data_IF_446110452394
#
_entry.id   IF_446110452394
#
_cell.length_a   1.000
_cell.length_b   1.000
_cell.length_c   1.000
_cell.angle_alpha   90.00
_cell.angle_beta   90.00
_cell.angle_gamma   90.00
#
_symmetry.space_group_name_H-M   'P 1'
#
loop_
_entity.id
_entity.type
_entity.pdbx_description
1 polymer ?
#
# COMPACT_ATOMS: atom_id res chain seq x y z
N UNK A 1 7.33 37.53 -56.77
CA UNK A 1 6.36 36.37 -56.03
C UNK A 1 7.36 35.80 -54.67
N UNK A 2 7.02 36.31 -53.64
CA UNK A 2 7.61 36.09 -52.29
C UNK A 2 6.96 35.10 -51.73
N UNK A 3 7.07 33.62 -51.65
CA UNK A 3 5.84 32.91 -50.96
C UNK A 3 6.55 32.41 -49.60
N UNK A 4 5.89 33.15 -49.13
CA UNK A 4 5.52 32.97 -47.20
C UNK A 4 5.25 31.78 -46.60
N UNK A 5 6.22 30.74 -46.27
CA UNK A 5 5.65 29.64 -45.96
C UNK A 5 6.02 29.54 -44.32
N UNK A 6 4.76 29.82 -43.66
CA UNK A 6 4.16 29.44 -42.08
C UNK A 6 4.52 28.08 -41.91
N UNK A 7 5.10 28.01 -40.77
CA UNK A 7 5.41 26.57 -40.08
C UNK A 7 4.84 26.87 -38.62
N UNK A 8 3.60 26.13 -38.77
CA UNK A 8 2.92 25.86 -37.41
C UNK A 8 3.54 25.02 -36.70
N UNK A 9 4.27 25.41 -35.24
CA UNK A 9 4.59 24.54 -34.50
C UNK A 9 3.58 23.63 -34.09
N UNK A 10 3.32 22.88 -34.18
CA UNK A 10 2.26 21.66 -32.93
C UNK A 10 3.23 21.29 -31.42
N UNK A 11 2.82 21.90 -30.34
CA UNK A 11 3.54 21.48 -28.94
C UNK A 11 2.57 20.95 -28.31
N UNK A 12 2.92 19.42 -28.83
CA UNK A 12 2.03 18.26 -27.94
C UNK A 12 2.51 18.39 -26.04
N UNK A 13 1.41 19.29 -25.59
CA UNK A 13 1.79 19.33 -24.36
C UNK A 13 1.38 17.52 -23.37
N UNK A 14 2.25 17.17 -23.00
CA UNK A 14 2.08 15.82 -22.50
C UNK A 14 1.64 16.06 -20.98
N UNK A 15 0.95 15.71 -20.11
CA UNK A 15 0.26 16.25 -18.98
C UNK A 15 1.04 14.80 -18.66
N UNK A 16 2.06 14.79 -17.55
CA UNK A 16 2.18 13.82 -17.06
C UNK A 16 1.91 14.02 -15.79
N UNK A 17 0.85 13.11 -15.52
CA UNK A 17 0.40 12.49 -14.35
C UNK A 17 1.40 12.16 -13.59
N UNK A 18 1.93 13.11 -12.83
CA UNK A 18 2.49 12.80 -11.52
C UNK A 18 2.71 11.75 -10.12
N UNK A 19 2.57 10.29 -10.51
CA UNK A 19 2.42 9.29 -9.65
C UNK A 19 4.16 9.51 -8.89
N UNK A 20 3.96 9.92 -7.72
CA UNK A 20 5.16 9.99 -7.04
C UNK A 20 5.92 8.56 -6.85
N UNK A 21 6.65 7.77 -7.88
CA UNK A 21 6.79 7.00 -7.41
C UNK A 21 8.15 7.02 -6.35
N UNK A 22 7.99 6.44 -5.06
CA UNK A 22 8.87 6.53 -4.04
C UNK A 22 10.45 5.70 -4.92
N UNK A 23 11.81 6.37 -4.63
CA UNK A 23 12.69 5.75 -4.86
C UNK A 23 13.00 4.69 -4.55
N UNK A 24 13.14 3.34 -5.03
CA UNK A 24 13.00 1.89 -5.01
C UNK A 24 14.26 1.69 -3.52
N UNK A 25 13.88 1.46 -2.29
CA UNK A 25 15.06 1.31 -1.14
C UNK A 25 14.57 1.98 -0.45
N UNK A 26 13.94 3.01 -0.30
CA UNK A 26 13.82 3.74 1.11
C UNK A 26 12.28 3.42 1.47
N UNK A 27 13.09 2.75 2.79
CA UNK A 27 11.13 2.01 3.89
C UNK A 27 10.77 3.14 4.10
N UNK A 28 9.72 3.02 4.40
CA UNK A 28 8.30 4.03 4.58
C UNK A 28 7.65 4.91 3.56
N UNK A 29 7.20 5.47 3.90
CA UNK A 29 6.36 6.59 3.24
C UNK A 29 6.17 8.10 3.78
N UNK A 30 6.34 8.92 2.92
CA UNK A 30 6.55 10.38 3.46
C UNK A 30 5.00 11.29 4.63
N UNK A 31 4.05 9.98 4.62
CA UNK A 31 3.07 10.69 5.43
C UNK A 31 1.66 9.22 5.85
N UNK A 32 1.29 9.06 6.34
CA UNK A 32 0.37 8.12 6.81
C UNK A 32 -0.85 7.74 6.20
N UNK A 33 -1.51 8.44 5.27
CA UNK A 33 -1.96 8.11 4.22
C UNK A 33 -1.40 7.12 3.31
N UNK A 34 -0.26 7.81 2.42
CA UNK A 34 0.55 6.99 1.57
C UNK A 34 1.12 6.04 2.03
N UNK A 35 1.27 5.21 3.49
CA UNK A 35 1.92 4.29 4.27
C UNK A 35 1.05 3.53 3.99
N UNK A 36 -0.35 3.77 4.06
CA UNK A 36 -1.69 2.71 3.73
C UNK A 36 -1.75 2.59 2.07
N UNK A 37 -1.72 3.68 1.23
CA UNK A 37 -1.67 2.94 -0.08
C UNK A 37 -0.56 2.71 -0.65
N UNK A 38 0.67 2.81 -0.48
CA UNK A 38 2.35 1.72 -0.55
C UNK A 38 1.53 0.31 -0.16
N UNK A 39 1.14 0.36 0.85
CA UNK A 39 0.71 -1.24 1.61
C UNK A 39 -0.18 -1.82 1.06
N UNK A 40 -1.45 -1.38 0.48
CA UNK A 40 -2.50 -2.12 0.38
C UNK A 40 -1.88 -2.28 -1.44
N UNK A 41 -1.32 -1.10 -2.07
CA UNK A 41 -0.47 -1.89 -3.27
C UNK A 41 0.44 -2.81 -3.70
N UNK A 42 1.26 -2.68 -2.39
CA UNK A 42 2.42 -3.94 -2.51
C UNK A 42 1.60 -5.76 -2.24
N UNK A 43 0.47 -5.12 -0.99
CA UNK A 43 -0.83 -6.55 -0.90
C UNK A 43 -1.40 -7.38 -1.96
N UNK A 44 -1.64 -6.53 -2.95
CA UNK A 44 -2.36 -6.57 -4.51
C UNK A 44 -1.58 -7.39 -5.35
N UNK A 45 -0.19 -6.69 -5.36
CA UNK A 45 0.83 -7.20 -6.24
C UNK A 45 1.32 -8.32 -5.46
N UNK A 46 0.92 -9.06 -4.36
CA UNK A 46 2.14 -10.11 -3.87
C UNK A 46 3.28 -9.65 -3.53
N UNK A 47 3.97 -8.47 -3.61
CA UNK A 47 5.34 -8.07 -3.43
C UNK A 47 5.81 -8.09 -2.03
N UNK A 48 6.14 -9.47 -1.71
CA UNK A 48 6.98 -9.53 0.07
C UNK A 48 7.73 -8.67 0.17
N UNK A 49 8.86 -8.25 -0.86
CA UNK A 49 10.38 -6.61 -0.62
C UNK A 49 9.11 -5.66 -0.36
N UNK A 50 8.45 -4.91 -0.99
CA UNK A 50 7.56 -4.13 -0.62
C UNK A 50 6.92 -3.68 0.32
N UNK A 51 6.15 -5.19 0.63
CA UNK A 51 5.42 -5.17 1.53
C UNK A 51 6.09 -5.24 3.06
N UNK A 52 7.49 -5.70 3.43
CA UNK A 52 8.47 -5.88 3.75
C UNK A 52 9.38 -4.15 4.70
N UNK A 53 9.47 -3.54 3.87
CA UNK A 53 9.74 -1.95 3.72
C UNK A 53 8.88 -0.83 3.95
N UNK A 54 7.63 -1.31 3.63
CA UNK A 54 6.42 -0.36 4.32
C UNK A 54 5.37 -1.16 5.41
N UNK A 55 5.21 -1.99 5.76
CA UNK A 55 5.03 -2.74 7.26
C UNK A 55 6.18 -2.60 7.96
N UNK A 56 5.66 -2.26 9.47
CA UNK A 56 6.55 -1.97 10.68
C UNK A 56 6.18 -1.66 11.59
N UNK A 57 6.85 -0.68 12.21
CA UNK A 57 6.53 0.12 13.58
C UNK A 57 7.50 1.55 13.78
N UNK A 58 7.14 2.37 14.84
CA UNK A 58 7.75 3.44 15.02
C UNK A 58 9.45 2.85 15.11
N UNK A 59 9.66 1.37 15.34
CA UNK A 59 11.44 1.30 15.47
C UNK A 59 11.81 0.94 13.96
N UNK A 60 10.98 1.38 12.94
CA UNK A 60 11.58 0.98 11.74
C UNK A 60 10.76 -0.12 10.88
N UNK A 61 11.01 -0.56 9.23
CA UNK A 61 10.42 -1.43 8.69
C UNK A 61 10.70 -3.26 8.98
N UNK A 62 9.59 -4.16 8.92
CA UNK A 62 9.55 -5.18 9.51
C UNK A 62 10.76 -6.21 8.60
N UNK A 63 11.10 -5.75 7.82
CA UNK A 63 12.51 -6.53 7.51
C UNK A 63 13.57 -6.25 8.33
N UNK A 64 13.78 -5.54 8.58
CA UNK A 64 14.73 -5.19 9.73
C UNK A 64 14.75 -5.63 11.59
N UNK A 65 13.26 -5.34 11.65
CA UNK A 65 12.82 -6.31 13.27
C UNK A 65 12.52 -7.31 13.16
N UNK A 66 12.56 -7.94 12.21
CA UNK A 66 11.89 -9.47 11.94
C UNK A 66 13.30 -10.30 11.45
N UNK A 67 14.14 -10.49 11.84
CA UNK A 67 15.71 -11.46 11.77
C UNK A 67 15.40 -12.61 10.93
N UNK A 68 13.91 -13.49 11.13
CA UNK A 68 13.98 -14.76 10.82
C UNK A 68 13.30 -14.40 9.02
N UNK A 69 13.89 -15.04 8.26
CA UNK A 69 13.30 -14.25 6.44
C UNK A 69 11.64 -15.20 6.41
N UNK A 70 11.99 -16.47 7.32
CA UNK A 70 11.21 -17.48 6.96
C UNK A 70 9.91 -17.38 7.98
N UNK A 71 9.60 -16.26 9.09
CA UNK A 71 8.60 -15.94 10.35
C UNK A 71 8.11 -14.76 9.24
N UNK A 72 8.65 -13.54 8.94
CA UNK A 72 8.77 -12.61 8.43
C UNK A 72 7.64 -12.59 6.98
N UNK A 73 8.18 -13.46 5.73
CA UNK A 73 7.74 -14.18 5.17
C UNK A 73 6.04 -15.11 5.33
N UNK A 74 5.67 -15.97 5.85
CA UNK A 74 5.08 -16.27 6.60
C UNK A 74 3.39 -15.48 7.08
N UNK A 75 4.34 -14.06 7.78
CA UNK A 75 3.38 -13.35 8.36
C UNK A 75 3.20 -12.25 7.06
N UNK A 76 3.89 -11.83 5.94
CA UNK A 76 3.42 -10.94 4.84
C UNK A 76 2.31 -11.62 4.33
N UNK A 77 2.38 -13.44 4.31
CA UNK A 77 1.59 -14.18 3.33
C UNK A 77 0.50 -14.05 3.97
N UNK A 78 0.28 -14.52 5.57
CA UNK A 78 -1.02 -13.95 6.70
C UNK A 78 -1.99 -13.03 5.93
N UNK A 79 -1.01 -11.45 5.92
CA UNK A 79 -1.31 -10.38 5.39
C UNK A 79 -1.92 -10.07 4.13
N UNK A 80 -1.39 -10.51 2.91
CA UNK A 80 -1.53 -11.07 1.83
C UNK A 80 -3.20 -11.72 1.27
N UNK A 81 -3.32 -12.40 2.03
CA UNK A 81 -4.35 -13.26 2.12
C UNK A 81 -5.66 -12.68 2.57
N UNK A 82 -5.50 -12.01 3.39
CA UNK A 82 -6.60 -11.46 4.68
C UNK A 82 -7.18 -10.00 3.58
N UNK A 83 -6.05 -9.47 3.17
CA UNK A 83 -6.07 -7.66 2.86
C UNK A 83 -6.13 -8.14 1.45
N UNK A 84 -5.61 -8.92 0.27
CA UNK A 84 -6.04 -9.21 -1.25
C UNK A 84 -7.39 -8.31 -1.32
N UNK A 85 -7.52 -7.53 -2.21
CA UNK A 85 -8.96 -6.68 -2.90
C UNK A 85 -8.54 -6.11 -4.18
N UNK A 86 -9.99 -6.33 -4.92
CA UNK A 86 -9.58 -5.45 -6.17
C UNK A 86 -9.69 -3.91 -6.49
N UNK A 87 -10.49 -3.58 -5.21
CA UNK A 87 -9.94 -1.88 -4.71
C UNK A 87 -10.02 -1.60 -3.18
N UNK A 88 -9.68 -0.36 -2.88
CA UNK A 88 -10.05 0.41 -2.04
C UNK A 88 -10.42 1.68 -1.83
N UNK A 89 -10.92 2.15 -1.13
CA UNK A 89 -11.36 3.46 -0.47
C UNK A 89 -11.03 3.93 1.09
N UNK A 90 -9.93 4.91 1.18
CA UNK A 90 -10.26 5.16 2.45
C UNK A 90 -11.35 6.27 2.90
N UNK A 91 -11.68 5.78 4.06
CA UNK A 91 -13.39 6.68 4.60
C UNK A 91 -12.53 7.77 5.42
N UNK A 92 -11.48 7.76 6.12
CA UNK A 92 -11.19 8.78 7.15
C UNK A 92 -9.65 8.54 7.95
N UNK A 93 -9.22 9.22 7.69
CA UNK A 93 -7.29 9.70 8.39
C UNK A 93 -7.28 10.63 9.66
N UNK A 94 -7.91 9.53 11.45
CA UNK A 94 -8.29 10.47 12.56
C UNK A 94 -6.72 10.50 13.06
N UNK A 95 -6.30 11.44 13.87
CA UNK A 95 -5.07 11.00 15.12
C UNK A 95 -5.36 9.63 15.99
N UNK A 96 -4.50 9.35 16.42
CA UNK A 96 -4.06 7.86 17.25
C UNK A 96 -3.46 8.11 18.26
N UNK A 97 -2.76 7.79 19.10
CA UNK A 97 -1.68 7.54 19.81
C UNK A 97 -0.83 8.44 19.53
N UNK A 98 0.01 8.65 20.38
CA UNK A 98 0.99 9.62 19.97
C UNK A 98 2.43 9.18 18.80
N UNK A 99 2.50 9.84 17.84
CA UNK A 99 3.01 9.73 16.24
C UNK A 99 2.63 8.61 15.79
N UNK A 100 0.77 7.98 15.73
CA UNK A 100 0.27 7.02 15.04
C UNK A 100 -1.22 7.89 14.70
N UNK A 101 -1.46 7.49 13.16
CA UNK A 101 -2.92 7.43 12.50
C UNK A 101 -3.56 6.60 12.59
N UNK A 102 -4.90 6.63 12.60
CA UNK A 102 -5.68 5.20 12.56
C UNK A 102 -6.52 5.57 11.47
N UNK A 103 -6.17 4.88 9.97
CA UNK A 103 -6.80 5.11 8.80
C UNK A 103 -7.93 3.91 8.65
N UNK A 104 -9.11 4.64 8.76
CA UNK A 104 -10.64 3.59 8.33
C UNK A 104 -10.57 3.95 6.65
N UNK A 105 -10.34 2.15 6.20
CA UNK A 105 -10.80 2.28 4.95
C UNK A 105 -11.51 0.86 4.57
N UNK A 106 -12.21 1.10 3.55
CA UNK A 106 -13.00 -0.07 2.78
C UNK A 106 -12.35 -0.67 2.09
N UNK A 107 -12.62 -2.23 1.68
CA UNK A 107 -11.78 -3.22 0.69
C UNK A 107 -12.79 -3.52 -0.03
N UNK A 108 -12.47 -4.05 -1.42
CA UNK A 108 -13.74 -4.42 -2.18
C UNK A 108 -12.98 -5.67 -2.20
N UNK A 109 -13.98 -7.15 -2.52
CA UNK A 109 -13.12 -8.62 -3.19
C UNK A 109 -14.37 -9.07 -4.18
N UNK A 110 -14.66 -8.80 -4.95
CA UNK A 110 -15.72 -9.68 -6.03
C UNK A 110 -16.87 -9.22 -5.46
N UNK A 111 -17.77 -9.95 -4.51
CA UNK A 111 -19.23 -9.46 -3.98
C UNK A 111 -18.91 -8.95 -2.67
N UNK A 112 -17.46 -9.15 -2.13
CA UNK A 112 -17.40 -8.85 -0.53
C UNK A 112 -17.08 -7.36 -0.48
N UNK A 113 -17.38 -6.87 0.68
CA UNK A 113 -17.18 -5.37 0.99
C UNK A 113 -16.83 -5.28 2.39
N UNK A 114 -16.16 -5.31 3.21
CA UNK A 114 -15.88 -4.99 4.27
C UNK A 114 -14.90 -3.43 4.83
N UNK A 115 -14.91 -2.56 6.03
CA UNK A 115 -14.59 -2.13 6.50
C UNK A 115 -13.39 -2.42 7.52
N UNK A 116 -12.35 -1.70 7.29
CA UNK A 116 -10.84 -1.84 8.64
C UNK A 116 -10.47 -1.12 8.97
N UNK A 117 -9.61 -0.67 10.31
CA UNK A 117 -8.99 0.09 10.32
C UNK A 117 -7.37 -0.70 10.59
N UNK A 118 -6.59 0.40 9.89
CA UNK A 118 -4.95 0.32 9.74
C UNK A 118 -4.33 1.48 10.49
N UNK A 119 -3.37 1.26 11.32
CA UNK A 119 -2.65 1.88 12.64
C UNK A 119 -1.54 2.31 11.70
N UNK A 120 -1.32 3.62 11.41
CA UNK A 120 0.37 3.84 11.09
C UNK A 120 1.01 4.74 11.97
N UNK A 121 2.40 4.30 11.96
CA UNK A 121 3.17 4.45 12.82
C UNK A 121 4.16 5.52 11.86
N UNK A 122 4.58 6.50 12.65
CA UNK A 122 5.87 7.10 12.54
C UNK A 122 7.02 6.61 13.10
N UNK A 123 8.13 6.49 12.41
CA UNK A 123 9.52 6.12 12.60
C UNK A 123 10.69 6.48 12.59
N UNK A 124 12.16 6.04 12.28
CA UNK A 124 13.04 6.47 11.78
C UNK A 124 12.69 7.79 10.42
N UNK A 125 13.26 8.75 10.84
CA UNK A 125 13.44 9.48 9.57
C UNK A 125 12.25 10.12 9.47
N UNK A 126 11.26 10.29 10.27
CA UNK A 126 9.90 10.79 10.05
C UNK A 126 9.31 10.44 9.04
N UNK A 127 9.51 8.93 8.72
CA UNK A 127 9.04 7.77 8.01
C UNK A 127 7.75 7.32 8.40
N UNK A 128 6.73 6.88 7.67
CA UNK A 128 5.12 6.27 8.15
C UNK A 128 5.30 4.86 7.57
N UNK A 129 5.27 3.94 8.59
CA UNK A 129 4.69 2.52 8.62
C UNK A 129 3.85 1.90 9.01
N UNK A 130 2.77 0.77 7.85
CA UNK A 130 1.55 0.22 8.82
C UNK A 130 2.75 -0.40 9.92
N UNK A 131 1.46 -0.26 10.69
CA UNK A 131 1.74 -1.15 12.13
C UNK A 131 0.86 -2.39 12.47
N UNK A 132 -0.37 -1.96 12.19
CA UNK A 132 -1.49 -2.48 12.85
C UNK A 132 -2.62 -2.68 11.60
N UNK A 133 -3.51 -3.73 11.45
CA UNK A 133 -4.35 -3.52 10.50
C UNK A 133 -5.28 -4.50 11.68
N UNK A 134 -6.52 -3.97 11.64
CA UNK A 134 -7.70 -5.10 11.71
C UNK A 134 -8.21 -6.02 11.07
N UNK A 135 -7.96 -7.39 11.18
CA UNK A 135 -8.23 -8.35 10.44
C UNK A 135 -9.40 -9.05 10.73
N UNK A 136 -10.36 -8.39 11.68
CA UNK A 136 -11.47 -9.41 11.88
C UNK A 136 -12.48 -9.18 10.99
N UNK A 137 -12.99 -8.47 10.26
CA UNK A 137 -13.73 -7.78 9.63
C UNK A 137 -13.41 -8.50 7.95
N UNK A 138 -12.26 -8.89 7.92
CA UNK A 138 -11.61 -9.39 6.60
C UNK A 138 -11.54 -10.70 6.69
N UNK A 139 -11.71 -11.64 7.11
CA UNK A 139 -11.94 -13.28 7.25
C UNK A 139 -12.07 -14.02 6.08
N UNK A 140 -13.84 -13.01 6.20
CA UNK A 140 -13.66 -14.00 4.55
C UNK A 140 -13.08 -13.86 3.28
N UNK A 141 -12.40 -13.28 3.31
CA UNK A 141 -11.60 -12.45 2.32
C UNK A 141 -10.36 -13.52 1.75
N UNK A 142 -9.72 -14.23 2.95
CA UNK A 142 -8.88 -15.03 2.76
C UNK A 142 -9.30 -16.23 1.76
N UNK A 143 -11.08 -16.56 2.16
CA UNK A 143 -11.41 -18.33 2.28
C UNK A 143 -12.02 -18.04 1.07
N UNK A 144 -12.55 -16.81 0.03
CA UNK A 144 -12.98 -17.03 -0.97
C UNK A 144 -11.85 -16.89 -2.15
N UNK A 145 -10.69 -17.12 -2.01
CA UNK A 145 -9.75 -17.46 -3.55
C UNK A 145 -10.03 -18.47 -3.77
N UNK A 146 -10.80 -18.57 -5.21
CA UNK A 146 -11.18 -19.86 -6.01
C UNK A 146 -10.04 -21.19 -5.95
N UNK A 147 -10.15 -22.47 -5.07
CA UNK A 147 -9.47 -23.40 -5.57
C UNK A 147 -8.94 -23.28 -7.06
N UNK A 148 -8.15 -22.73 -7.07
CA UNK A 148 -7.19 -23.22 -8.47
C UNK A 148 -6.73 -24.94 -8.43
N UNK A 149 -7.56 -25.52 -8.49
CA UNK A 149 -7.49 -27.42 -9.00
C UNK A 149 -6.22 -27.63 -9.03
N UNK A 150 -5.28 -28.16 -8.08
CA UNK A 150 -4.04 -29.07 -8.12
C UNK A 150 -4.68 -29.80 -9.24
N UNK A 151 -4.28 -29.93 -10.16
CA UNK A 151 -4.27 -31.20 -10.94
C UNK A 151 -2.54 -31.70 -11.63
#
# INVERSE_FOLDING_TARGET
MRRTVVAVMLVLGACRSGGSVAPAGVAGAVGPRQAAEQFLASIRSEDVQATSIIWGSSKGPARELIRDRGELEKRILVMQCNLNHDSFRILSDLPGETLKRNIKLELRRGQLTAQTTMTAAQGPNQRWFIENTDLTPLRGFCSNQPQEQRR
#
